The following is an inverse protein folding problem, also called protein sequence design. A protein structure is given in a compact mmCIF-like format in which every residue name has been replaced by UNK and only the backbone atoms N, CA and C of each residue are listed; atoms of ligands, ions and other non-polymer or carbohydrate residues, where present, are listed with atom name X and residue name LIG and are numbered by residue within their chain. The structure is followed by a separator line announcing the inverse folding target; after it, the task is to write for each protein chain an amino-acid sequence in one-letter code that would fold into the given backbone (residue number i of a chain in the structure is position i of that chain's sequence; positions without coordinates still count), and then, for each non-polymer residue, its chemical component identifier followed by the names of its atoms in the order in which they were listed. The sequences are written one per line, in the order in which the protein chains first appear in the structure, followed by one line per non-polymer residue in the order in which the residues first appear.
data_IF_578368081979
#
_entry.id   IF_578368081979
#
_cell.length_a   1.000
_cell.length_b   1.000
_cell.length_c   1.000
_cell.angle_alpha   90.00
_cell.angle_beta   90.00
_cell.angle_gamma   90.00
#
_symmetry.space_group_name_H-M   'P 1'
#
loop_
_entity.id
_entity.type
_entity.pdbx_description
1 polymer ?
#
# COMPACT_ATOMS: atom_id res chain seq x y z
N UNK A 1 -2.29 -13.80 -31.52
CA UNK A 1 -2.01 -12.04 -31.16
C UNK A 1 -1.00 -11.96 -30.45
N UNK A 2 0.14 -11.27 -31.13
CA UNK A 2 1.20 -10.29 -30.61
C UNK A 2 0.37 -9.83 -29.18
N UNK A 3 1.50 -9.89 -27.89
CA UNK A 3 1.19 -9.34 -26.76
C UNK A 3 1.26 -8.19 -26.56
N UNK A 4 0.11 -7.05 -26.87
CA UNK A 4 0.31 -5.47 -26.42
C UNK A 4 1.54 -5.10 -25.40
N UNK A 5 1.78 -5.62 -24.68
CA UNK A 5 2.56 -5.20 -23.66
C UNK A 5 4.06 -5.72 -24.41
N UNK A 6 4.04 -6.11 -25.22
CA UNK A 6 5.86 -6.65 -25.96
C UNK A 6 6.50 -5.10 -26.58
N UNK A 7 5.37 -4.31 -26.53
CA UNK A 7 5.18 -2.64 -26.73
C UNK A 7 5.23 -1.54 -25.89
N UNK A 8 5.10 -2.01 -24.71
CA UNK A 8 4.22 -0.61 -23.94
C UNK A 8 4.80 -1.62 -21.99
N UNK A 9 5.49 -1.23 -21.78
CA UNK A 9 4.97 -1.79 -19.90
C UNK A 9 4.56 -0.57 -19.28
N UNK A 10 4.55 -1.76 -18.05
CA UNK A 10 3.78 -0.51 -16.93
C UNK A 10 4.62 0.32 -16.78
N UNK A 11 3.95 1.56 -16.53
CA UNK A 11 5.00 2.81 -16.64
C UNK A 11 4.14 3.52 -15.15
N UNK A 12 3.28 3.49 -14.30
CA UNK A 12 2.72 3.87 -13.27
C UNK A 12 2.82 2.63 -11.98
N UNK A 13 3.42 2.72 -10.93
CA UNK A 13 2.99 1.88 -10.06
C UNK A 13 2.80 2.35 -8.90
N UNK A 14 1.89 2.37 -7.84
CA UNK A 14 1.32 2.54 -6.42
C UNK A 14 2.13 1.47 -5.54
N UNK A 15 3.76 1.94 -5.06
CA UNK A 15 4.20 1.00 -4.21
C UNK A 15 4.12 1.14 -2.81
N UNK A 16 3.21 1.91 -2.44
CA UNK A 16 2.64 1.97 -0.91
C UNK A 16 2.08 2.76 -0.25
N UNK A 17 1.86 3.29 1.05
CA UNK A 17 2.37 2.40 1.92
C UNK A 17 1.10 1.13 2.43
N UNK A 18 1.50 0.33 2.48
CA UNK A 18 -0.08 -0.41 3.18
C UNK A 18 -0.48 0.06 4.46
N UNK A 19 -2.12 -0.08 3.80
CA UNK A 19 -2.65 1.26 4.83
C UNK A 19 -2.98 2.45 5.08
N UNK A 20 -2.25 2.79 4.21
CA UNK A 20 -2.41 4.35 3.70
C UNK A 20 -3.08 4.77 3.00
N UNK A 21 -4.75 4.34 2.38
CA UNK A 21 -5.66 4.64 1.42
C UNK A 21 -5.05 4.31 -0.02
N UNK A 22 -4.40 3.88 -0.52
CA UNK A 22 -4.05 3.24 -1.54
C UNK A 22 -5.26 2.62 -2.43
N UNK A 23 -5.85 1.95 -1.73
CA UNK A 23 -6.86 1.24 -2.06
C UNK A 23 -8.19 2.02 -2.52
N UNK A 24 -8.51 3.35 -2.39
CA UNK A 24 -9.10 4.64 -2.08
C UNK A 24 -8.59 4.99 -3.36
N UNK A 25 -7.40 5.56 -2.89
CA UNK A 25 -6.99 6.37 -4.96
C UNK A 25 -6.82 5.10 -6.23
N UNK A 26 -6.96 3.97 -5.97
CA UNK A 26 -7.10 2.80 -6.74
C UNK A 26 -8.44 2.86 -7.17
N UNK A 27 -9.43 3.28 -6.71
CA UNK A 27 -11.11 2.93 -6.78
C UNK A 27 -11.60 4.09 -7.13
N UNK A 28 -10.60 5.28 -7.21
CA UNK A 28 -10.99 6.68 -7.72
C UNK A 28 -9.94 6.77 -9.61
N UNK A 29 -8.96 6.24 -9.73
CA UNK A 29 -8.26 5.93 -10.67
C UNK A 29 -9.01 4.87 -11.81
N UNK A 30 -9.39 3.76 -10.92
CA UNK A 30 -10.55 2.97 -12.63
C UNK A 30 -11.18 3.67 -12.94
N UNK A 31 -11.77 4.24 -12.91
CA UNK A 31 -12.91 5.04 -13.41
C UNK A 31 -12.26 6.40 -14.36
N UNK A 32 -10.84 6.53 -14.23
CA UNK A 32 -10.25 7.62 -15.31
C UNK A 32 -9.66 7.23 -16.75
N UNK A 33 -9.94 7.93 -17.55
CA UNK A 33 -10.00 7.27 -18.95
C UNK A 33 -8.83 7.07 -19.44
N UNK A 34 -8.02 7.63 -18.66
CA UNK A 34 -6.34 7.58 -19.06
C UNK A 34 -5.56 6.27 -18.60
N UNK A 35 -6.23 5.42 -17.55
CA UNK A 35 -5.32 4.63 -17.05
C UNK A 35 -5.75 3.75 -17.42
N UNK A 36 -5.29 2.14 -17.39
CA UNK A 36 -5.33 0.82 -17.51
C UNK A 36 -5.03 0.05 -16.25
N UNK A 37 -5.21 -0.89 -15.57
CA UNK A 37 -5.27 -1.64 -14.74
C UNK A 37 -4.93 -3.19 -14.67
N UNK A 38 -4.23 -3.60 -14.24
CA UNK A 38 -3.95 -5.34 -13.59
C UNK A 38 -5.62 -5.45 -13.83
N UNK A 39 -6.07 -7.13 -14.06
CA UNK A 39 -7.24 -7.52 -13.58
C UNK A 39 -6.88 -8.37 -12.02
N UNK A 40 -5.84 -8.19 -11.45
CA UNK A 40 -6.20 -8.29 -10.27
C UNK A 40 -5.41 -7.06 -9.28
N UNK A 41 -6.19 -6.60 -8.47
CA UNK A 41 -5.30 -5.43 -7.57
C UNK A 41 -3.78 -6.05 -6.55
N UNK A 42 -3.00 -5.63 -6.40
CA UNK A 42 -1.79 -6.11 -5.76
C UNK A 42 -1.01 -7.83 -6.66
N UNK A 43 -0.39 -7.15 -7.73
CA UNK A 43 0.36 -8.43 -8.53
C UNK A 43 1.35 -9.18 -7.80
N UNK A 44 1.61 -8.33 -6.79
CA UNK A 44 2.96 -8.91 -5.78
C UNK A 44 4.51 -9.12 -6.74
N UNK A 45 4.58 -8.87 -8.09
CA UNK A 45 5.51 -9.38 -8.85
C UNK A 45 6.82 -8.80 -8.32
N UNK A 46 7.21 -7.81 -8.07
CA UNK A 46 8.24 -7.06 -7.78
C UNK A 46 8.73 -7.80 -6.33
N UNK A 47 7.78 -7.32 -5.49
CA UNK A 47 8.21 -8.77 -4.06
C UNK A 47 7.85 -9.88 -3.86
N UNK A 48 8.09 -10.72 -5.23
CA UNK A 48 7.86 -12.92 -5.21
C UNK A 48 9.13 -12.90 -4.47
N UNK A 49 9.30 -13.64 -3.72
CA UNK A 49 10.97 -14.93 -3.71
C UNK A 49 10.55 -16.25 -3.85
N UNK A 50 11.28 -16.65 -5.09
CA UNK A 50 12.63 -15.96 -5.49
C UNK A 50 11.59 -15.32 -7.13
N UNK A 51 12.33 -14.56 -7.13
CA UNK A 51 12.35 -13.54 -8.35
C UNK A 51 12.63 -13.58 -9.72
N UNK A 52 11.64 -13.78 -10.70
CA UNK A 52 12.49 -13.77 -11.61
C UNK A 52 12.08 -13.16 -12.92
N UNK A 53 13.35 -12.38 -13.64
CA UNK A 53 12.89 -11.40 -14.70
C UNK A 53 12.17 -11.67 -15.94
N UNK A 54 11.19 -13.12 -15.76
CA UNK A 54 10.04 -13.41 -16.55
C UNK A 54 8.66 -12.46 -16.74
N UNK A 55 9.16 -11.49 -17.48
CA UNK A 55 7.75 -10.06 -17.10
C UNK A 55 6.54 -11.30 -17.40
N UNK A 56 6.72 -11.96 -18.23
CA UNK A 56 5.38 -12.76 -19.04
C UNK A 56 4.42 -13.29 -17.78
N UNK A 57 4.91 -13.46 -16.85
CA UNK A 57 3.73 -13.81 -15.76
C UNK A 57 2.64 -12.15 -15.36
N UNK A 58 3.80 -11.35 -15.23
CA UNK A 58 3.65 -10.31 -14.94
C UNK A 58 2.77 -9.49 -15.65
N UNK A 59 3.25 -9.45 -17.53
CA UNK A 59 2.37 -8.89 -18.14
C UNK A 59 0.82 -9.61 -18.23
N UNK A 60 0.41 -11.26 -18.05
CA UNK A 60 -0.18 -11.47 -18.19
C UNK A 60 -1.75 -10.98 -17.19
N UNK A 61 -1.34 -10.47 -16.86
CA UNK A 61 -2.16 -9.95 -15.89
C UNK A 61 -3.11 -8.46 -16.94
N UNK A 62 -2.33 -8.11 -17.85
CA UNK A 62 -2.93 -6.92 -18.83
C UNK A 62 -3.72 -7.46 -19.87
N UNK A 63 -4.00 -9.01 -20.03
CA UNK A 63 -3.86 -9.57 -21.30
C UNK A 63 -5.70 -8.95 -21.52
N UNK A 64 -6.04 -9.02 -22.82
CA UNK A 64 -7.37 -8.46 -23.60
C UNK A 64 -7.29 -6.87 -22.67
N UNK A 65 -6.74 -6.11 -22.29
CA UNK A 65 -6.94 -4.63 -21.76
C UNK A 65 -6.72 -4.03 -22.84
N UNK A 66 -7.91 -2.51 -23.16
CA UNK A 66 -7.19 -1.94 -23.75
C UNK A 66 -6.04 -0.86 -23.04
N UNK A 67 -5.21 -0.67 -23.65
CA UNK A 67 -4.05 -0.17 -22.87
C UNK A 67 -3.94 1.38 -23.50
N UNK A 68 -3.75 2.12 -22.12
CA UNK A 68 -4.31 3.52 -22.18
C UNK A 68 -3.07 4.48 -21.76
N UNK A 69 -3.18 5.46 -21.64
CA UNK A 69 -1.29 5.95 -21.66
C UNK A 69 -0.73 5.82 -20.29
N UNK A 70 -1.59 5.21 -19.21
CA UNK A 70 -0.97 4.77 -17.58
C UNK A 70 -1.65 3.60 -17.76
N UNK A 71 -0.28 2.39 -17.80
CA UNK A 71 -0.80 0.88 -17.33
C UNK A 71 0.09 1.38 -16.00
N UNK A 72 -0.70 1.08 -15.23
CA UNK A 72 -1.08 0.52 -13.53
C UNK A 72 -0.66 -0.33 -12.81
N UNK A 73 0.15 -0.89 -11.98
CA UNK A 73 -0.37 -1.88 -10.71
C UNK A 73 0.08 -0.68 -9.46
N UNK A 74 -0.77 -1.48 -8.52
CA UNK A 74 -1.14 -0.94 -6.87
C UNK A 74 -0.50 -2.36 -6.17
N UNK A 75 0.39 -2.66 -5.88
CA UNK A 75 0.73 -3.23 -5.09
C UNK A 75 1.91 -2.44 -3.40
N UNK A 76 0.75 -2.15 -2.39
CA UNK A 76 1.62 -1.10 -2.09
C UNK A 76 2.37 -2.25 -0.56
N UNK A 77 2.87 -3.74 -1.03
CA UNK A 77 4.44 -4.28 -0.29
C UNK A 77 5.22 -4.02 -0.93
N UNK A 78 5.52 -3.12 -2.05
CA UNK A 78 6.61 -2.73 -2.95
C UNK A 78 7.53 -1.99 -2.10
N UNK A 79 7.15 -0.49 -1.19
CA UNK A 79 7.55 0.04 -1.03
C UNK A 79 8.59 -0.19 0.49
N UNK A 80 8.35 -1.38 0.85
CA UNK A 80 8.73 -2.04 2.47
C UNK A 80 9.39 -3.44 1.97
N UNK A 81 9.69 -3.63 0.81
CA UNK A 81 10.21 -4.53 -0.13
C UNK A 81 11.73 -4.46 -0.28
N UNK A 82 13.13 -4.85 0.66
CA UNK A 82 14.35 -4.38 0.15
C UNK A 82 14.64 -4.33 -1.43
N UNK A 83 14.33 -4.77 -2.36
CA UNK A 83 14.76 -5.13 -3.54
C UNK A 83 13.55 -5.18 -4.66
N UNK A 84 12.47 -4.19 -4.07
CA UNK A 84 11.48 -4.13 -5.48
C UNK A 84 11.68 -2.39 -5.89
N UNK A 85 12.60 -1.75 -5.16
CA UNK A 85 12.93 -0.34 -6.42
C UNK A 85 13.79 -1.05 -7.33
N UNK A 86 14.81 -1.67 -7.32
CA UNK A 86 15.83 -1.83 -7.82
C UNK A 86 14.75 -2.86 -9.12
N UNK A 87 14.25 -3.88 -8.67
CA UNK A 87 13.14 -4.67 -9.93
C UNK A 87 12.69 -4.10 -10.55
N UNK A 88 12.16 -2.80 -10.02
CA UNK A 88 11.00 -1.79 -10.98
C UNK A 88 11.82 -1.05 -11.73
N UNK A 89 13.27 -0.26 -11.40
CA UNK A 89 13.94 0.32 -12.22
C UNK A 89 14.94 -0.81 -13.35
N UNK A 90 14.92 -2.02 -12.73
CA UNK A 90 15.50 -3.17 -13.84
C UNK A 90 14.54 -3.12 -14.80
N UNK A 91 12.77 -3.17 -14.97
CA UNK A 91 12.03 -3.44 -15.74
C UNK A 91 12.05 -2.41 -16.50
N UNK A 92 11.37 -1.58 -15.74
CA UNK A 92 11.16 0.49 -16.92
C UNK A 92 11.86 1.08 -16.06
N UNK A 93 13.04 1.80 -16.24
CA UNK A 93 13.42 3.22 -15.56
C UNK A 93 12.39 4.35 -15.37
N UNK A 94 11.65 4.26 -16.58
CA UNK A 94 10.81 5.46 -17.02
C UNK A 94 9.65 5.53 -16.05
N UNK A 95 9.41 4.28 -15.27
CA UNK A 95 8.10 4.85 -14.00
C UNK A 95 7.90 5.07 -13.59
N UNK A 96 6.32 6.05 -13.59
CA UNK A 96 6.45 7.06 -12.15
C UNK A 96 5.58 6.04 -10.93
N UNK A 97 6.49 6.68 -9.58
CA UNK A 97 5.97 6.18 -8.39
C UNK A 97 5.29 6.38 -7.72
N UNK A 98 4.16 6.11 -7.34
CA UNK A 98 3.25 6.50 -6.58
C UNK A 98 3.52 6.66 -5.10
N UNK A 99 3.69 7.03 -3.70
CA UNK A 99 3.86 6.72 -2.59
C UNK A 99 2.73 7.55 -1.82
N UNK A 100 1.46 6.49 -1.17
CA UNK A 100 0.66 7.08 -0.27
C UNK A 100 1.25 6.73 1.38
N UNK A 101 1.44 8.23 2.11
CA UNK A 101 1.96 8.20 3.46
C UNK A 101 0.87 8.60 4.53
N UNK A 102 0.97 7.93 5.79
CA UNK A 102 0.33 8.30 6.96
C UNK A 102 0.64 8.12 8.26
N UNK A 103 0.28 8.61 9.21
CA UNK A 103 0.87 8.82 10.48
C UNK A 103 1.53 7.34 10.98
N UNK A 104 2.51 6.93 11.23
CA UNK A 104 3.07 5.58 11.14
C UNK A 104 2.12 5.03 12.20
N UNK A 105 1.71 5.34 13.52
CA UNK A 105 1.27 5.13 14.40
C UNK A 105 -0.09 4.66 14.23
N UNK A 106 -0.56 4.92 13.19
CA UNK A 106 -2.25 5.02 13.02
C UNK A 106 -1.86 4.07 12.04
N UNK A 107 -0.69 4.07 11.16
CA UNK A 107 -0.64 2.85 9.70
C UNK A 107 -0.31 1.82 10.48
N UNK A 108 0.34 1.47 11.56
CA UNK A 108 0.92 0.32 12.45
C UNK A 108 -0.55 -0.08 13.19
N UNK A 109 -1.37 0.47 13.95
CA UNK A 109 -2.66 -0.08 14.44
C UNK A 109 -3.14 -0.33 12.86
N UNK A 110 -3.43 0.03 12.41
CA UNK A 110 -4.95 -0.38 11.09
C UNK A 110 -3.81 -1.61 10.56
N UNK A 111 -2.71 -1.56 10.40
CA UNK A 111 -2.15 -3.26 9.82
C UNK A 111 -1.82 -4.33 10.95
N UNK A 112 -1.80 -3.78 12.54
CA UNK A 112 -2.17 -5.02 13.51
C UNK A 112 -3.67 -5.59 13.24
N UNK A 113 -4.90 -4.48 13.55
CA UNK A 113 -5.84 -4.78 13.27
C UNK A 113 -6.39 -5.96 11.94
N UNK A 114 -5.62 -5.29 10.82
CA UNK A 114 -6.07 -6.37 9.73
C UNK A 114 -5.40 -7.69 10.00
N UNK A 115 -4.32 -8.13 10.44
CA UNK A 115 -3.28 -9.50 10.81
C UNK A 115 -4.53 -9.99 11.89
N UNK A 116 -5.03 -9.42 13.16
CA UNK A 116 -5.81 -9.70 14.30
C UNK A 116 -7.15 -10.69 13.06
N UNK A 117 -7.79 -9.30 12.01
CA UNK A 117 -8.94 -10.09 11.82
C UNK A 117 -8.70 -10.99 10.46
N UNK A 118 -7.86 -11.20 10.18
CA UNK A 118 -7.15 -12.07 8.89
C UNK A 118 -6.80 -13.75 10.06
N UNK A 119 -6.50 -13.49 11.33
CA UNK A 119 -6.28 -14.50 11.69
C UNK A 119 -4.82 -15.02 11.72
N UNK A 120 -4.15 -13.98 11.49
CA UNK A 120 -2.58 -14.30 11.11
C UNK A 120 -1.65 -13.27 12.24
N UNK A 121 -2.38 -12.65 13.50
CA UNK A 121 -1.94 -12.15 14.40
C UNK A 121 -2.68 -12.75 16.05
N UNK A 122 -2.04 -12.76 16.55
CA UNK A 122 -2.54 -13.15 18.34
C UNK A 122 -2.50 -13.04 19.10
N UNK A 123 -1.21 -12.42 19.20
CA UNK A 123 -0.53 -11.40 20.38
C UNK A 123 -1.26 -10.04 20.64
N UNK A 124 -1.05 -9.85 21.61
CA UNK A 124 -1.74 -8.36 21.91
C UNK A 124 -0.29 -7.32 21.02
N UNK A 125 -1.38 -5.94 20.94
CA UNK A 125 -0.51 -4.61 20.06
C UNK A 125 0.86 -4.55 20.61
N UNK A 126 0.89 -4.44 22.05
CA UNK A 126 1.92 -3.92 22.75
C UNK A 126 3.82 -4.86 23.13
N UNK A 127 2.85 -6.50 22.17
CA UNK A 127 3.63 -7.68 22.21
C UNK A 127 4.39 -7.46 20.98
N UNK A 128 3.28 -7.13 19.99
CA UNK A 128 4.34 -7.31 18.42
C UNK A 128 4.79 -5.77 18.44
N UNK A 129 4.53 -4.62 19.02
CA UNK A 129 5.67 -3.81 18.73
C UNK A 129 6.61 -3.88 19.29
N UNK A 130 6.60 -4.33 20.80
CA UNK A 130 7.67 -4.58 21.49
C UNK A 130 8.65 -5.13 20.77
N UNK A 131 8.06 -6.55 20.11
CA UNK A 131 9.05 -7.99 19.26
C UNK A 131 9.54 -6.97 17.86
N UNK A 132 8.59 -6.05 16.90
CA UNK A 132 9.29 -5.75 16.00
C UNK A 132 10.22 -4.67 16.30
N UNK A 133 10.09 -3.72 17.46
CA UNK A 133 11.18 -2.74 17.49
C UNK A 133 12.62 -3.26 18.31
N UNK A 134 12.31 -4.42 18.76
CA UNK A 134 13.37 -4.69 19.33
C UNK A 134 14.19 -5.70 18.00
N UNK A 135 13.29 -6.49 17.33
CA UNK A 135 14.08 -6.91 15.90
C UNK A 135 14.71 -5.94 15.11
N UNK A 136 14.17 -5.02 14.73
CA UNK A 136 14.41 -3.88 14.23
C UNK A 136 15.59 -2.91 14.98
N UNK A 137 15.95 -2.72 15.54
CA UNK A 137 17.55 -2.28 16.55
C UNK A 137 18.56 -2.83 16.39
N UNK A 138 18.46 -4.60 15.88
CA UNK A 138 20.09 -5.46 15.95
C UNK A 138 19.98 -5.95 14.28
N UNK A 139 18.62 -5.74 13.41
CA UNK A 139 19.08 -5.63 11.86
C UNK A 139 18.23 -4.72 11.14
N UNK A 140 18.32 -3.38 10.99
CA UNK A 140 17.98 -2.68 9.84
C UNK A 140 16.79 -3.42 8.91
N UNK A 141 17.84 -4.77 8.32
CA UNK A 141 17.49 -5.24 7.46
C UNK A 141 16.41 -6.27 7.39
N UNK A 142 16.14 -6.65 8.67
CA UNK A 142 14.73 -7.69 8.76
C UNK A 142 14.10 -7.20 7.73
N UNK A 143 13.36 -8.18 7.22
CA UNK A 143 12.14 -7.59 6.08
C UNK A 143 10.87 -6.89 6.43
N UNK A 144 11.29 -5.50 6.03
CA UNK A 144 10.44 -4.63 7.11
C UNK A 144 9.12 -5.12 6.22
N UNK A 145 8.87 -6.20 5.13
CA UNK A 145 8.10 -6.78 4.45
C UNK A 145 7.13 -7.08 5.44
N UNK A 146 7.27 -8.07 6.72
CA UNK A 146 6.60 -8.72 7.52
C UNK A 146 6.33 -7.99 8.78
N UNK A 147 6.98 -6.91 8.92
CA UNK A 147 6.65 -6.30 10.52
C UNK A 147 5.38 -5.33 10.20
N UNK A 148 5.02 -5.30 11.32
CA UNK A 148 3.80 -4.05 11.76
C UNK A 148 4.73 -2.92 11.64
N UNK A 149 5.48 -2.97 12.52
CA UNK A 149 6.35 -1.48 12.90
C UNK A 149 7.03 -1.10 11.62
N UNK A 150 7.87 -2.00 11.18
CA UNK A 150 8.89 -1.16 10.19
C UNK A 150 8.44 -0.85 8.76
N UNK A 151 7.45 -1.11 8.58
CA UNK A 151 7.11 -0.85 7.11
C UNK A 151 6.70 1.10 7.69
N UNK A 152 6.62 1.39 8.98
CA UNK A 152 6.37 3.06 9.33
C UNK A 152 7.70 3.56 9.26
N UNK A 153 8.38 2.79 8.44
CA UNK A 153 10.31 3.47 8.64
C UNK A 153 9.93 3.88 6.94
N UNK A 154 9.59 5.29 6.94
CA UNK A 154 9.37 5.67 5.51
C UNK A 154 10.36 6.47 4.85
N UNK A 155 11.13 6.88 5.58
CA UNK A 155 12.65 7.82 5.09
C UNK A 155 12.96 6.52 4.44
N UNK A 156 14.09 6.05 5.00
CA UNK A 156 14.97 4.47 4.70
C UNK A 156 14.13 3.76 3.55
N UNK A 157 12.88 3.72 3.39
CA UNK A 157 12.25 3.46 2.22
C UNK A 157 11.75 3.93 0.73
N UNK A 158 11.59 5.28 1.22
CA UNK A 158 11.44 5.98 0.02
C UNK A 158 13.01 6.43 -0.39
N UNK A 159 14.28 6.17 0.14
CA UNK A 159 15.66 6.54 -0.11
C UNK A 159 16.18 5.37 -1.29
N UNK A 160 15.52 4.41 -1.13
CA UNK A 160 15.63 3.51 -2.39
C UNK A 160 15.27 3.64 -3.65
N UNK A 161 13.94 4.42 -3.77
CA UNK A 161 12.93 5.18 -4.69
C UNK A 161 14.28 6.16 -5.47
N UNK A 162 14.68 7.20 -4.03
CA UNK A 162 15.10 8.31 -4.74
C UNK A 162 16.43 8.09 -5.75
N UNK A 163 17.08 6.56 -4.79
CA UNK A 163 18.29 6.47 -5.70
C UNK A 163 17.92 6.24 -6.75
N UNK A 164 16.92 5.47 -7.43
CA UNK A 164 16.74 5.34 -8.69
C UNK A 164 16.12 5.41 -9.49
N UNK A 165 14.69 6.46 -8.98
CA UNK A 165 14.26 7.21 -10.31
C UNK A 165 14.30 8.63 -9.91
N UNK A 166 14.33 9.55 -11.10
CA UNK A 166 14.58 10.98 -10.77
C UNK A 166 13.09 11.52 -10.18
N UNK A 167 13.44 12.62 -9.13
CA UNK A 167 12.28 13.23 -8.34
C UNK A 167 10.98 13.58 -8.93
N UNK A 168 10.90 14.24 -10.31
CA UNK A 168 9.41 13.89 -11.15
C UNK A 168 9.27 12.46 -11.27
N UNK A 169 9.14 11.42 -11.12
CA UNK A 169 9.01 10.42 -11.07
C UNK A 169 8.12 9.57 -9.96
N UNK A 170 8.80 10.35 -8.58
CA UNK A 170 8.49 9.88 -7.02
C UNK A 170 7.21 10.56 -7.09
N UNK A 171 5.79 10.62 -7.01
CA UNK A 171 4.61 11.20 -6.46
C UNK A 171 4.58 10.89 -5.03
N UNK A 172 4.35 11.90 -4.03
CA UNK A 172 4.52 11.65 -2.50
C UNK A 172 3.17 12.36 -2.17
N UNK A 173 1.53 11.74 -1.65
CA UNK A 173 0.79 12.00 -0.88
C UNK A 173 0.46 11.70 0.10
N UNK A 174 -0.42 12.54 1.19
CA UNK A 174 -0.86 12.25 2.10
C UNK A 174 -1.82 11.74 2.32
N UNK A 175 -2.23 10.40 3.60
CA UNK A 175 -3.55 9.91 3.26
C UNK A 175 -4.60 10.92 4.25
N UNK A 176 -4.01 11.49 4.53
CA UNK A 176 -5.38 12.92 5.53
C UNK A 176 -5.41 13.63 4.43
N UNK A 177 -5.18 14.07 3.41
CA UNK A 177 -5.50 14.95 2.72
C UNK A 177 -6.45 14.44 1.31
N UNK A 178 -6.25 12.93 1.12
CA UNK A 178 -6.90 12.31 0.38
C UNK A 178 -7.86 11.79 1.33
N UNK A 179 -8.07 11.36 2.08
CA UNK A 179 -9.18 11.69 2.86
C UNK A 179 -10.24 13.05 3.34
N UNK A 180 -9.74 13.85 3.68
CA UNK A 180 -10.00 15.22 3.83
C UNK A 180 -10.22 15.85 2.47
N UNK A 181 -9.75 15.82 1.53
CA UNK A 181 -9.89 16.95 0.21
C UNK A 181 -9.41 15.77 -1.03
N UNK A 182 -10.15 14.89 -0.96
CA UNK A 182 -10.00 13.57 -2.10
C UNK A 182 -9.99 14.14 -3.67
N UNK A 183 -10.87 15.33 -4.12
CA UNK A 183 -11.07 15.43 -5.67
C UNK A 183 -9.58 16.23 -5.63
N UNK A 184 -9.37 17.24 -4.95
CA UNK A 184 -7.72 18.12 -5.05
C UNK A 184 -6.72 17.27 -5.02
N UNK A 185 -6.94 16.19 -4.34
CA UNK A 185 -5.52 15.68 -3.85
C UNK A 185 -5.29 14.83 -4.99
N UNK A 186 -6.08 13.89 -5.36
CA UNK A 186 -6.32 12.85 -6.73
C UNK A 186 -6.02 13.97 -7.99
N UNK A 187 -6.76 15.24 -7.94
CA UNK A 187 -6.45 16.08 -9.34
C UNK A 187 -5.03 16.68 -9.07
N UNK A 188 -4.36 17.30 -8.30
CA UNK A 188 -2.82 17.14 -7.98
C UNK A 188 -2.04 16.45 -8.39
N UNK A 189 -2.16 14.95 -7.88
CA UNK A 189 -1.50 14.18 -9.07
C UNK A 189 -1.80 13.78 -10.21
N UNK A 190 -3.25 13.64 -10.30
CA UNK A 190 -3.65 14.05 -12.40
C UNK A 190 -2.23 15.04 -13.29
N UNK A 191 -2.50 16.22 -12.58
CA UNK A 191 -1.72 17.04 -13.13
C UNK A 191 -0.48 16.98 -12.67
N UNK A 192 0.39 16.48 -12.00
CA UNK A 192 2.04 15.77 -11.96
C UNK A 192 2.34 14.88 -13.33
N UNK A 193 1.33 14.29 -13.11
CA UNK A 193 0.95 13.26 -14.52
C UNK A 193 0.85 13.31 -15.36
N UNK A 194 0.74 14.52 -15.70
CA UNK A 194 -0.15 15.65 -17.20
C UNK A 194 -1.49 14.74 -17.97
N UNK A 195 -2.25 14.11 -16.58
CA UNK A 195 -3.20 13.55 -16.90
C UNK A 195 -4.62 15.00 -17.23
N UNK A 196 -5.76 14.37 -17.69
CA UNK A 196 -6.58 15.34 -17.62
C UNK A 196 -7.12 15.21 -15.87
N UNK A 197 -8.20 16.34 -15.39
CA UNK A 197 -8.86 16.31 -14.24
C UNK A 197 -10.05 15.44 -13.91
N UNK A 198 -10.32 14.79 -12.85
CA UNK A 198 -11.88 14.08 -12.54
C UNK A 198 -12.80 15.39 -12.10
N UNK A 199 -13.88 15.00 -11.86
CA UNK A 199 -14.81 15.59 -10.89
C UNK A 199 -15.29 14.56 -10.16
N UNK A 200 -15.55 14.48 -8.63
CA UNK A 200 -16.28 13.11 -7.91
C UNK A 200 -17.15 13.63 -7.44
N UNK A 201 -18.40 13.03 -7.81
CA UNK A 201 -19.71 12.94 -7.49
C UNK A 201 -20.09 12.65 -6.37
N UNK A 202 -19.12 12.34 -5.47
CA UNK A 202 -19.45 11.55 -3.93
C UNK A 202 -17.68 11.16 -3.70
N UNK A 203 -17.68 10.93 -2.43
CA UNK A 203 -16.66 10.66 -1.78
C UNK A 203 -16.61 9.33 -1.88
N UNK A 204 -15.31 8.92 -1.83
CA UNK A 204 -14.97 7.58 -2.37
C UNK A 204 -14.20 6.96 -0.93
N UNK A 205 -15.50 5.82 -0.54
CA UNK A 205 -14.79 4.82 1.18
C UNK A 205 -14.48 3.67 0.41
N UNK A 206 -13.17 3.21 0.32
CA UNK A 206 -13.10 1.80 -0.43
C UNK A 206 -12.31 1.55 1.31
N UNK A 207 -12.41 0.00 1.18
CA UNK A 207 -12.61 -0.68 2.44
C UNK A 207 -12.82 0.00 3.87
N UNK A 208 -14.39 0.07 4.16
CA UNK A 208 -14.50 0.32 5.53
C UNK A 208 -14.07 -0.61 6.25
N UNK A 209 -14.01 -0.95 7.49
CA UNK A 209 -13.43 -2.10 8.35
C UNK A 209 -14.50 -2.89 8.48
N UNK A 210 -14.25 -4.04 8.08
CA UNK A 210 -15.59 -5.31 8.41
C UNK A 210 -14.98 -6.18 9.47
N UNK A 211 -16.17 -6.67 10.35
CA UNK A 211 -15.58 -8.31 11.03
C UNK A 211 -16.11 -9.33 10.69
N UNK A 212 -15.46 -10.39 9.90
CA UNK A 212 -15.96 -11.48 9.19
C UNK A 212 -16.80 -12.45 11.07
N UNK A 213 -18.45 -12.29 10.39
CA UNK A 213 -19.20 -13.08 11.28
C UNK A 213 -18.59 -14.72 11.08
N UNK A 214 -18.36 -15.48 10.35
CA UNK A 214 -17.80 -16.53 10.16
C UNK A 214 -15.88 -16.82 10.30
N UNK A 215 -15.63 -16.46 11.08
CA UNK A 215 -14.38 -16.20 11.58
C UNK A 215 -12.86 -17.13 11.01
N UNK A 216 -13.95 -18.59 11.22
CA UNK A 216 -12.82 -19.77 10.86
C UNK A 216 -13.19 -20.04 9.31
N UNK A 217 -14.11 -19.81 8.85
CA UNK A 217 -14.13 -19.65 7.38
C UNK A 217 -13.69 -18.99 6.11
N UNK A 218 -13.59 -17.27 7.43
CA UNK A 218 -12.84 -16.31 6.70
C UNK A 218 -11.40 -16.59 6.86
N UNK A 219 -10.60 -17.48 8.36
CA UNK A 219 -9.13 -17.70 8.18
C UNK A 219 -8.76 -18.66 7.05
N UNK A 220 -9.95 -19.97 6.44
CA UNK A 220 -9.56 -20.41 5.96
C UNK A 220 -9.28 -20.43 4.44
N UNK A 221 -10.20 -19.30 4.11
CA UNK A 221 -10.89 -18.46 2.45
C UNK A 221 -10.09 -17.66 2.45
N UNK A 222 -9.22 -17.05 3.67
CA UNK A 222 -8.50 -15.79 3.00
C UNK A 222 -6.88 -16.06 2.58
N UNK A 223 -6.50 -17.48 3.29
CA UNK A 223 -5.51 -17.92 2.70
C UNK A 223 -5.18 -18.45 1.51
N UNK A 224 -6.58 -18.58 0.59
CA UNK A 224 -6.91 -19.33 -0.36
C UNK A 224 -6.21 -18.23 -1.73
N UNK A 225 -5.91 -18.15 -2.76
CA UNK A 225 -5.81 -17.16 -3.93
C UNK A 225 -7.04 -16.54 -4.09
N UNK A 226 -7.11 -15.59 -4.24
CA UNK A 226 -8.13 -14.79 -4.35
C UNK A 226 -8.92 -15.06 -5.88
N UNK A 227 -8.32 -15.39 -7.05
CA UNK A 227 -8.96 -15.92 -7.85
C UNK A 227 -10.17 -17.09 -7.77
N UNK A 228 -9.73 -18.10 -6.75
CA UNK A 228 -11.08 -18.94 -6.17
C UNK A 228 -11.96 -18.46 -5.34
N UNK A 229 -11.64 -17.60 -5.10
CA UNK A 229 -12.17 -16.95 -3.41
C UNK A 229 -13.01 -15.90 -3.14
N UNK A 230 -12.62 -14.87 -4.52
CA UNK A 230 -13.52 -13.57 -4.31
C UNK A 230 -14.49 -13.20 -4.67
N UNK A 231 -15.33 -14.21 -4.74
CA UNK A 231 -17.14 -13.93 -4.78
C UNK A 231 -17.31 -14.48 -3.19
N UNK A 232 -17.00 -15.64 -2.68
CA UNK A 232 -16.57 -16.30 -1.36
C UNK A 232 -16.41 -14.69 -0.26
N UNK A 233 -15.43 -14.05 -0.36
CA UNK A 233 -14.85 -13.20 0.02
C UNK A 233 -15.79 -11.83 0.14
N UNK A 234 -16.24 -11.66 -0.76
CA UNK A 234 -17.36 -10.51 -0.88
C UNK A 234 -19.00 -11.04 -0.34
N UNK A 235 -19.37 -12.06 -0.50
CA UNK A 235 -20.73 -12.41 0.24
C UNK A 235 -20.15 -12.44 1.39
N UNK A 236 -19.41 -12.96 2.55
CA UNK A 236 -18.46 -13.22 3.66
C UNK A 236 -18.41 -11.50 4.15
N UNK A 237 -18.12 -11.07 3.22
CA UNK A 237 -17.46 -9.65 3.52
C UNK A 237 -18.85 -8.98 3.78
N UNK A 238 -20.08 -9.01 2.89
CA UNK A 238 -20.99 -8.03 2.86
C UNK A 238 -22.17 -8.35 3.81
N UNK A 239 -21.79 -9.72 4.38
CA UNK A 239 -22.31 -10.24 5.89
C UNK A 239 -22.00 -10.06 6.93
N UNK A 240 -21.20 -9.26 6.70
CA UNK A 240 -20.05 -8.86 7.94
C UNK A 240 -19.92 -7.16 8.46
N UNK A 241 -20.91 -6.49 7.58
CA UNK A 241 -21.39 -4.99 8.34
C UNK A 241 -21.17 -4.49 9.71
N UNK A 242 -20.81 -5.65 10.56
CA UNK A 242 -21.14 -4.93 12.47
C UNK A 242 -19.83 -4.20 12.33
N UNK A 243 -19.94 -2.98 13.10
CA UNK A 243 -18.84 -2.15 13.65
C UNK A 243 -17.56 -2.69 14.36
N UNK A 244 -16.55 -2.68 13.70
CA UNK A 244 -15.02 -2.65 14.18
C UNK A 244 -14.87 -2.53 15.79
N UNK A 245 -15.17 -0.88 16.07
CA UNK A 245 -15.37 -0.35 17.54
C UNK A 245 -15.28 -1.12 18.57
N UNK A 246 -15.74 -2.28 18.53
CA UNK A 246 -16.08 -3.21 19.62
C UNK A 246 -15.00 -4.84 19.77
N UNK A 247 -14.68 -4.74 18.76
CA UNK A 247 -13.62 -5.98 18.93
C UNK A 247 -12.17 -5.83 18.83
N UNK A 248 -11.69 -4.46 18.62
CA UNK A 248 -10.00 -4.60 18.71
C UNK A 248 -9.63 -4.28 20.45
N UNK A 249 -8.73 -4.95 21.13
CA UNK A 249 -7.77 -4.87 21.74
C UNK A 249 -7.65 -3.22 22.35
N UNK A 250 -8.28 -2.57 23.36
CA UNK A 250 -7.57 -0.81 23.23
C UNK A 250 -6.04 -1.12 23.23
N UNK A 251 -5.60 0.05 22.51
CA UNK A 251 -4.01 0.23 22.67
C UNK A 251 -3.98 0.88 23.51
N UNK A 252 -3.00 0.53 24.74
CA UNK A 252 -2.22 1.61 25.63
C UNK A 252 -1.45 2.36 25.22
N UNK A 253 -1.60 3.72 26.12
CA UNK A 253 -0.90 4.87 26.10
C UNK A 253 0.64 4.83 25.96
N UNK A 254 0.88 3.60 27.15
CA UNK A 254 2.11 3.48 26.75
C UNK A 254 2.98 2.57 25.46
N UNK A 255 2.22 2.19 25.06
CA UNK A 255 3.14 1.62 23.89
C UNK A 255 2.42 2.68 22.02
N UNK A 256 1.59 3.44 22.77
CA UNK A 256 1.71 4.59 21.48
C UNK A 256 2.68 5.23 21.94
N UNK A 257 3.36 5.81 22.83
CA UNK A 257 4.78 6.95 23.77
C UNK A 257 5.75 5.69 23.30
N UNK A 258 5.94 4.75 23.46
CA UNK A 258 7.00 3.87 22.86
C UNK A 258 6.79 3.88 20.90
N UNK A 259 6.15 3.97 20.28
CA UNK A 259 5.60 3.87 18.63
C UNK A 259 5.99 5.29 18.10
N UNK A 260 5.88 6.60 18.79
CA UNK A 260 6.54 7.31 18.40
C UNK A 260 7.55 8.10 18.97
N UNK A 261 8.33 7.78 19.95
CA UNK A 261 9.59 7.48 20.25
C UNK A 261 10.37 6.84 19.05
N UNK A 262 9.78 5.72 18.89
CA UNK A 262 10.67 4.95 17.99
C UNK A 262 10.67 5.20 16.12
N UNK A 263 9.33 5.76 16.12
CA UNK A 263 9.21 6.39 14.37
C UNK A 263 10.16 7.56 14.48
N UNK A 264 9.90 8.56 15.44
CA UNK A 264 10.49 10.34 15.83
C UNK A 264 11.92 10.69 14.42
N UNK A 265 12.55 9.51 14.33
CA UNK A 265 14.06 9.82 13.59
C UNK A 265 13.57 9.97 12.12
N UNK A 266 12.98 8.71 11.90
CA UNK A 266 12.56 8.60 10.90
C UNK A 266 11.64 9.95 10.00
N UNK A 267 10.92 9.96 10.86
CA UNK A 267 9.70 11.18 10.71
C UNK A 267 10.56 12.59 10.33
N UNK A 268 11.45 12.73 11.05
CA UNK A 268 12.09 13.96 10.82
C UNK A 268 13.41 14.12 9.54
N UNK A 269 13.38 12.99 9.28
CA UNK A 269 14.29 12.33 8.42
C UNK A 269 13.34 12.61 7.03
N UNK A 270 12.14 12.36 7.29
CA UNK A 270 10.85 12.26 6.23
C UNK A 270 10.07 13.84 5.76
N UNK A 271 10.22 14.74 7.04
CA UNK A 271 10.08 15.94 6.95
C UNK A 271 11.26 16.44 6.03
N UNK A 272 12.53 16.38 6.44
CA UNK A 272 13.64 17.07 5.76
C UNK A 272 13.42 16.45 4.45
N UNK A 273 13.10 15.55 3.84
CA UNK A 273 13.23 15.04 2.54
C UNK A 273 11.75 15.35 1.68
N UNK A 274 10.69 15.49 2.47
CA UNK A 274 9.33 16.30 1.83
C UNK A 274 9.05 17.94 2.02
N UNK A 275 9.85 18.23 2.77
CA UNK A 275 9.20 19.53 3.48
C UNK A 275 7.65 19.97 4.15
N UNK A 276 7.41 18.68 3.99
CA UNK A 276 5.68 18.48 5.09
C UNK A 276 6.07 18.97 6.05
N UNK A 277 5.15 19.28 6.64
CA UNK A 277 5.22 19.47 8.52
C UNK A 277 4.03 18.11 8.83
N UNK A 278 5.08 17.53 9.70
CA UNK A 278 4.72 16.15 10.34
C UNK A 278 4.47 16.11 11.71
N UNK A 279 4.33 17.82 11.87
CA UNK A 279 4.22 17.77 13.97
C UNK A 279 2.77 17.13 14.10
N UNK A 280 2.10 16.81 13.63
CA UNK A 280 1.31 15.83 14.19
C UNK A 280 1.40 14.43 13.98
N UNK A 281 2.15 14.01 13.65
CA UNK A 281 2.64 12.61 13.68
C UNK A 281 3.88 12.32 14.71
N UNK A 282 4.51 13.34 15.32
CA UNK A 282 5.45 13.30 16.15
C UNK A 282 4.58 13.91 17.63
#
# INVERSE_FOLDING_TARGET
MKDALNERQVNLICVGAQKSGTTTLYTILTKHPEFTFARIKEVQYFATDPYTADHRKYHANYRGRVLRRWIADFTPRYLAHPEAASRIAAYNPDTHIIILLRDPVQRAISHYQMKIRNGNETRSFAEVVRSDTEALKHEMTVETGQSVVGRGLYAAQIARYDALFPRNQIHLMRFDDLVKHQEVTVNALLSELGSTSITLTETVHANPAFEPQLKRVWKVVSRLPMVYTARLRMVLRNQSRRSIAQTTPPVDEATLKVLRAFYREDQLALQTRTGWDLSDWI
#
